data_IF_673494747118
#
_entry.id   IF_673494747118
#
_cell.length_a   1.000
_cell.length_b   1.000
_cell.length_c   1.000
_cell.angle_alpha   90.00
_cell.angle_beta   90.00
_cell.angle_gamma   90.00
#
_symmetry.space_group_name_H-M   'P 1'
#
loop_
_entity.id
_entity.type
_entity.pdbx_description
1 polymer ?
#
# COMPACT_ATOMS: atom_id res chain seq x y z
N UNK A 1 4.38 -20.18 6.99
CA UNK A 1 5.36 -19.59 7.70
C UNK A 1 4.78 -18.33 8.08
N UNK A 2 4.69 -17.78 9.03
CA UNK A 2 3.99 -16.51 9.40
C UNK A 2 4.92 -15.30 9.45
N UNK A 3 4.02 -13.54 9.15
CA UNK A 3 4.83 -12.60 8.68
C UNK A 3 5.74 -12.46 10.31
N UNK A 4 5.02 -12.95 10.95
CA UNK A 4 5.05 -12.49 13.15
C UNK A 4 6.86 -13.28 13.20
N UNK A 5 7.15 -14.47 11.89
CA UNK A 5 8.03 -15.36 12.15
C UNK A 5 9.67 -14.48 11.79
N UNK A 6 9.05 -13.32 10.82
CA UNK A 6 10.29 -12.48 10.18
C UNK A 6 10.92 -11.48 10.91
N UNK A 7 11.93 -11.00 11.17
CA UNK A 7 12.85 -10.37 11.75
C UNK A 7 14.21 -9.22 11.33
N UNK A 8 14.66 -8.25 11.86
CA UNK A 8 15.97 -7.69 11.42
C UNK A 8 16.91 -8.24 11.99
N UNK A 9 17.90 -9.21 11.37
CA UNK A 9 19.33 -9.15 11.64
C UNK A 9 20.63 -8.72 11.84
N UNK A 10 20.52 -7.65 11.39
CA UNK A 10 21.43 -6.85 10.90
C UNK A 10 21.19 -5.27 10.24
N UNK A 11 21.62 -4.42 10.49
CA UNK A 11 21.42 -3.52 9.31
C UNK A 11 22.96 -2.48 9.12
N UNK A 12 23.35 -1.66 7.98
CA UNK A 12 24.60 -1.06 8.13
C UNK A 12 24.09 -0.09 6.96
N UNK A 13 25.18 0.53 6.51
CA UNK A 13 25.77 0.77 5.21
C UNK A 13 25.33 0.54 3.82
N UNK A 14 24.24 1.30 2.79
CA UNK A 14 24.25 0.22 1.49
C UNK A 14 24.77 1.60 0.56
N UNK A 15 26.05 0.89 -0.44
CA UNK A 15 26.44 1.94 -1.42
C UNK A 15 25.72 1.46 -2.33
N UNK A 16 25.72 2.82 -3.31
CA UNK A 16 24.69 3.22 -4.59
C UNK A 16 24.98 1.86 -5.20
N UNK A 17 26.40 1.71 -5.52
CA UNK A 17 26.66 0.10 -6.57
C UNK A 17 25.89 -0.97 -6.15
N UNK A 18 25.79 -1.11 -4.89
CA UNK A 18 24.99 -2.48 -4.34
C UNK A 18 23.78 -2.29 -4.49
N UNK A 19 23.25 -1.10 -4.49
CA UNK A 19 21.15 -0.93 -4.30
C UNK A 19 20.99 -1.27 -5.87
N UNK A 20 20.14 -2.37 -5.62
CA UNK A 20 19.15 -2.69 -6.70
C UNK A 20 18.10 -1.75 -7.06
N UNK A 21 17.47 -1.56 -5.64
CA UNK A 21 15.81 -1.18 -5.51
C UNK A 21 15.54 0.67 -5.20
N UNK A 22 16.79 1.10 -4.48
CA UNK A 22 16.91 2.73 -4.38
C UNK A 22 17.86 3.28 -4.61
N UNK A 23 17.74 4.75 -4.89
CA UNK A 23 19.02 5.42 -5.07
C UNK A 23 18.58 6.14 -4.17
N UNK A 24 20.19 7.17 -3.49
CA UNK A 24 19.85 8.61 -2.94
C UNK A 24 20.24 10.09 -3.93
N UNK A 25 19.30 10.84 -4.20
CA UNK A 25 19.37 11.79 -4.94
C UNK A 25 19.59 13.12 -3.96
N UNK A 26 21.05 13.96 -4.39
CA UNK A 26 20.81 14.80 -4.26
C UNK A 26 20.30 16.14 -4.87
N UNK A 27 19.11 16.73 -5.22
CA UNK A 27 18.49 17.83 -5.59
C UNK A 27 19.21 18.94 -5.25
N UNK A 28 19.47 19.89 -6.60
CA UNK A 28 19.95 21.05 -6.26
C UNK A 28 18.59 21.98 -6.83
N UNK A 29 18.08 23.38 -6.04
CA UNK A 29 17.23 24.24 -6.51
C UNK A 29 17.44 25.51 -6.08
N UNK A 30 16.45 25.74 -6.81
CA UNK A 30 15.90 27.31 -5.99
C UNK A 30 14.98 27.83 -5.62
N UNK A 31 15.21 28.34 -4.85
CA UNK A 31 13.83 29.25 -3.63
C UNK A 31 13.28 30.12 -4.04
N UNK A 32 12.37 30.36 -3.82
CA UNK A 32 10.99 31.36 -3.82
C UNK A 32 12.16 32.68 -3.85
N UNK A 33 13.26 33.22 -2.93
CA UNK A 33 13.93 34.13 -3.21
C UNK A 33 15.12 34.14 -3.86
N UNK A 34 15.39 33.04 -5.04
CA UNK A 34 16.32 33.27 -5.43
C UNK A 34 17.66 32.20 -5.27
N UNK A 35 17.81 31.87 -3.97
CA UNK A 35 18.97 31.19 -3.83
C UNK A 35 19.01 29.77 -3.66
N UNK A 36 20.47 29.23 -4.15
CA UNK A 36 20.04 28.02 -4.51
C UNK A 36 20.59 26.79 -3.32
N UNK A 37 19.72 26.18 -2.84
CA UNK A 37 19.55 25.23 -1.85
C UNK A 37 19.79 23.52 -2.32
N UNK A 38 20.08 22.59 -1.46
CA UNK A 38 20.30 21.55 -1.69
C UNK A 38 19.16 20.50 -1.20
N UNK A 39 18.79 19.47 -1.34
CA UNK A 39 17.58 18.19 -0.78
C UNK A 39 18.43 16.98 -1.25
N UNK A 40 17.75 16.23 -0.05
CA UNK A 40 18.36 14.88 -0.51
C UNK A 40 16.83 13.96 0.26
N UNK A 41 17.03 13.11 -1.30
CA UNK A 41 15.98 12.37 -2.18
C UNK A 41 16.05 10.83 -1.60
N UNK A 42 15.43 9.74 -1.21
CA UNK A 42 15.35 8.33 -1.43
C UNK A 42 14.18 8.35 -2.82
N UNK A 43 14.91 7.66 -3.89
CA UNK A 43 13.76 7.59 -5.05
C UNK A 43 14.05 5.59 -5.75
N UNK A 44 13.03 5.64 -6.08
CA UNK A 44 13.02 4.04 -6.61
C UNK A 44 13.47 3.98 -8.30
N UNK A 45 14.42 2.96 -8.17
CA UNK A 45 14.44 2.59 -9.48
C UNK A 45 13.93 1.87 -10.90
N UNK A 46 12.47 1.82 -10.01
CA UNK A 46 11.82 0.42 -10.81
C UNK A 46 11.00 1.31 -11.23
N UNK A 47 10.28 2.48 -11.20
CA UNK A 47 9.36 3.36 -11.88
C UNK A 47 9.45 3.12 -13.23
N UNK A 48 8.27 2.62 -14.23
CA UNK A 48 8.47 2.15 -15.22
C UNK A 48 8.65 3.66 -16.36
N UNK A 49 9.66 3.59 -17.15
CA UNK A 49 9.19 4.82 -17.74
C UNK A 49 7.72 5.56 -18.79
N UNK A 50 6.82 4.19 -18.70
CA UNK A 50 5.62 4.10 -19.74
C UNK A 50 4.80 5.24 -18.60
N UNK A 51 4.71 5.22 -17.12
CA UNK A 51 3.72 5.29 -16.19
C UNK A 51 4.50 6.75 -15.30
N UNK A 52 3.73 7.38 -14.83
CA UNK A 52 4.21 8.43 -14.15
C UNK A 52 4.22 8.09 -12.74
N UNK A 53 3.10 7.02 -12.24
CA UNK A 53 3.72 6.62 -10.54
C UNK A 53 4.47 5.15 -10.72
N UNK A 54 4.15 4.86 -9.67
CA UNK A 54 5.51 3.82 -9.38
C UNK A 54 4.55 2.46 -9.10
N UNK A 55 3.33 2.79 -8.41
CA UNK A 55 2.60 1.49 -8.17
C UNK A 55 1.01 1.72 -7.82
N UNK A 56 0.50 1.20 -7.18
CA UNK A 56 -0.98 1.07 -7.10
C UNK A 56 -1.42 0.66 -5.15
N UNK A 57 -2.40 1.21 -5.19
CA UNK A 57 -2.81 1.20 -3.50
C UNK A 57 -4.44 0.60 -3.24
N UNK A 58 -5.13 -0.44 -3.38
CA UNK A 58 -6.59 -1.14 -3.65
C UNK A 58 -7.51 -0.75 -2.51
N UNK A 59 -8.28 -0.25 -2.71
CA UNK A 59 -9.58 -0.10 -1.61
C UNK A 59 -10.43 -1.28 -2.37
N UNK A 60 -10.15 -2.16 -1.63
CA UNK A 60 -10.99 -3.14 -2.23
C UNK A 60 -12.48 -3.29 -1.38
N UNK A 61 -13.47 -3.63 -1.92
CA UNK A 61 -14.92 -3.20 -0.70
C UNK A 61 -15.60 -4.45 -1.06
N UNK A 62 -16.03 -5.25 0.28
CA UNK A 62 -17.23 -6.23 -0.12
C UNK A 62 -17.87 -5.81 0.96
N UNK A 63 -19.27 -5.99 -0.20
CA UNK A 63 -20.49 -5.86 -0.38
C UNK A 63 -21.26 -7.42 0.77
N UNK A 64 -21.14 -7.45 2.42
CA UNK A 64 -21.38 -8.22 2.91
C UNK A 64 -23.04 -8.01 3.81
N UNK A 65 -23.87 -8.58 4.19
CA UNK A 65 -25.47 -8.70 5.12
C UNK A 65 -24.64 -7.59 5.78
N UNK A 66 -23.73 -7.89 7.18
CA UNK A 66 -23.57 -7.27 8.18
C UNK A 66 -22.54 -5.50 8.06
N UNK A 67 -22.22 -5.39 6.59
CA UNK A 67 -22.58 -4.01 6.28
C UNK A 67 -21.08 -4.11 5.35
N UNK A 68 -20.09 -3.39 4.64
CA UNK A 68 -19.17 -3.02 3.65
C UNK A 68 -17.86 -3.44 4.74
N UNK A 69 -17.38 -4.24 4.44
CA UNK A 69 -15.80 -4.41 4.61
C UNK A 69 -14.49 -4.15 3.71
N UNK A 70 -13.72 -3.79 4.33
CA UNK A 70 -12.64 -3.52 3.54
C UNK A 70 -11.73 -4.59 3.76
N UNK A 71 -10.80 -5.16 2.29
CA UNK A 71 -9.81 -6.05 2.46
C UNK A 71 -8.44 -5.42 2.63
N UNK A 72 -7.91 -6.02 3.98
CA UNK A 72 -6.60 -5.52 4.53
C UNK A 72 -5.85 -6.98 4.58
N UNK A 73 -4.35 -6.54 4.45
CA UNK A 73 -2.98 -7.59 4.60
C UNK A 73 -2.32 -7.38 5.94
N UNK A 74 -1.54 -8.40 6.09
CA UNK A 74 -0.84 -8.58 7.53
C UNK A 74 1.02 -8.40 6.52
N UNK A 75 1.51 -7.53 6.53
CA UNK A 75 3.01 -8.29 5.87
C UNK A 75 4.10 -7.59 7.09
N UNK A 76 5.34 -7.89 6.81
CA UNK A 76 6.48 -7.86 7.77
C UNK A 76 6.75 -6.60 6.60
N UNK A 77 7.60 -5.84 7.72
CA UNK A 77 8.56 -4.27 6.60
C UNK A 77 9.71 -4.10 6.94
N UNK A 78 10.40 -4.99 6.27
CA UNK A 78 12.03 -4.66 7.08
C UNK A 78 12.39 -3.40 7.39
N UNK A 79 12.11 -2.29 6.63
CA UNK A 79 12.73 -1.26 6.90
C UNK A 79 12.11 -0.69 8.54
N UNK A 80 11.09 -0.96 8.93
CA UNK A 80 10.59 -0.39 10.18
C UNK A 80 10.58 -1.65 11.52
N UNK A 81 11.28 -3.08 10.65
CA UNK A 81 11.41 -4.32 11.84
C UNK A 81 9.96 -4.45 12.49
N UNK A 82 8.18 -4.39 11.75
CA UNK A 82 7.38 -4.51 12.25
C UNK A 82 6.07 -5.22 11.14
N UNK A 83 5.41 -5.95 11.53
CA UNK A 83 4.75 -6.47 11.11
C UNK A 83 3.28 -5.18 10.43
N UNK A 84 2.65 -4.73 9.53
CA UNK A 84 2.04 -3.40 8.76
C UNK A 84 0.40 -3.78 8.76
N UNK A 85 -0.81 -3.34 8.99
CA UNK A 85 -1.76 -3.88 8.76
C UNK A 85 -1.36 -2.82 7.01
N UNK A 86 -2.01 -2.93 6.20
CA UNK A 86 -1.89 -2.38 4.91
C UNK A 86 -3.15 -2.81 3.80
N UNK A 87 -3.55 -1.97 2.96
CA UNK A 87 -4.33 -2.17 2.17
C UNK A 87 -3.36 -3.53 0.72
N UNK A 88 -3.85 -3.94 -0.08
CA UNK A 88 -3.32 -5.02 -1.38
C UNK A 88 -2.54 -3.84 -1.91
N UNK A 89 -1.18 -3.87 -1.93
CA UNK A 89 -0.42 -2.92 -2.83
C UNK A 89 0.51 -3.27 -3.86
N UNK A 90 0.51 -2.80 -4.88
CA UNK A 90 2.03 -3.63 -5.79
C UNK A 90 2.43 -2.45 -7.02
N UNK A 91 3.93 -2.71 -7.70
CA UNK A 91 4.09 -1.83 -8.56
C UNK A 91 3.82 -1.90 -9.49
N UNK A 92 3.79 -0.73 -10.37
CA UNK A 92 3.66 -0.83 -12.06
C UNK A 92 4.53 -1.82 -12.66
N UNK A 93 3.92 -2.47 -13.58
CA UNK A 93 4.34 -3.30 -14.71
C UNK A 93 4.64 -2.49 -15.63
N UNK A 94 5.31 -2.51 -17.15
CA UNK A 94 5.77 -1.84 -18.28
C UNK A 94 4.45 -2.00 -19.11
N UNK A 95 3.45 -0.54 -19.07
CA UNK A 95 2.27 -0.73 -20.14
C UNK A 95 1.20 -1.12 -19.58
N UNK A 96 0.82 -1.52 -18.51
CA UNK A 96 -0.17 -1.24 -17.49
C UNK A 96 -0.93 0.10 -17.40
N UNK A 97 -2.29 -0.37 -17.18
CA UNK A 97 -3.41 1.00 -16.67
C UNK A 97 -3.48 0.53 -14.79
N UNK A 98 -3.46 2.05 -14.37
CA UNK A 98 -3.23 1.54 -12.65
C UNK A 98 -4.58 0.43 -12.43
N UNK A 99 -5.84 0.77 -13.16
CA UNK A 99 -6.70 -0.41 -12.87
C UNK A 99 -6.44 -2.19 -13.32
N UNK A 100 -5.56 -1.99 -14.53
CA UNK A 100 -5.21 -3.11 -14.49
C UNK A 100 -3.98 -3.74 -13.27
N UNK A 101 -3.42 -3.07 -12.74
CA UNK A 101 -2.42 -3.51 -11.95
C UNK A 101 -3.21 -4.12 -10.79
N UNK A 102 -4.17 -3.08 -10.26
CA UNK A 102 -4.55 -3.00 -9.20
C UNK A 102 -5.81 -4.06 -9.52
N UNK A 103 -6.26 -4.61 -10.12
CA UNK A 103 -7.07 -6.22 -10.53
C UNK A 103 -5.92 -7.43 -10.61
N UNK A 104 -4.52 -7.23 -11.15
CA UNK A 104 -3.48 -8.21 -10.92
C UNK A 104 -3.24 -7.91 -9.33
N UNK A 105 -2.88 -7.25 -8.57
CA UNK A 105 -1.92 -7.59 -7.49
C UNK A 105 -3.33 -7.78 -6.44
N UNK A 106 -4.25 -7.24 -6.91
CA UNK A 106 -5.50 -7.95 -5.45
C UNK A 106 -5.26 -9.05 -5.80
N UNK A 107 -5.27 -9.83 -6.81
CA UNK A 107 -5.53 -11.24 -7.15
C UNK A 107 -4.23 -11.96 -6.65
N UNK A 108 -3.35 -11.39 -7.20
CA UNK A 108 -2.03 -11.87 -6.74
C UNK A 108 -1.80 -12.08 -4.87
N UNK A 109 -2.24 -10.49 -4.31
CA UNK A 109 -1.79 -11.06 -2.77
C UNK A 109 -2.51 -11.71 -1.98
N UNK A 110 -4.19 -11.26 -2.51
CA UNK A 110 -5.47 -12.19 -1.65
C UNK A 110 -6.31 -13.07 -2.40
N UNK A 111 -5.95 -13.53 -3.52
CA UNK A 111 -7.02 -14.41 -4.23
C UNK A 111 -8.25 -14.01 -4.69
N UNK A 112 -8.47 -12.97 -4.23
CA UNK A 112 -10.06 -12.02 -4.60
C UNK A 112 -9.95 -11.43 -6.05
N UNK A 113 -10.97 -11.21 -6.99
CA UNK A 113 -11.29 -10.94 -8.02
C UNK A 113 -12.23 -9.96 -7.92
N UNK A 114 -12.31 -8.35 -8.61
CA UNK A 114 -12.67 -7.32 -8.32
C UNK A 114 -12.97 -6.57 -9.31
N UNK A 115 -14.18 -5.46 -9.98
CA UNK A 115 -13.81 -4.62 -10.74
C UNK A 115 -13.75 -3.65 -10.28
N UNK A 116 -12.95 -2.72 -10.72
CA UNK A 116 -12.45 -1.09 -10.77
C UNK A 116 -13.30 -0.33 -11.01
N UNK A 117 -13.86 0.32 -10.32
CA UNK A 117 -14.77 1.63 -10.32
C UNK A 117 -14.43 2.93 -9.99
N UNK A 118 -13.08 3.60 -9.76
CA UNK A 118 -12.66 4.48 -9.25
C UNK A 118 -10.98 4.84 -9.21
N UNK A 119 -10.37 5.74 -9.69
CA UNK A 119 -8.72 5.86 -9.60
C UNK A 119 -9.09 7.14 -9.11
N UNK A 120 -8.42 7.39 -7.95
CA UNK A 120 -7.56 8.49 -7.42
C UNK A 120 -6.69 9.37 -8.74
N UNK A 121 -6.69 10.48 -8.17
CA UNK A 121 -5.16 11.19 -8.31
C UNK A 121 -3.82 11.04 -8.04
N UNK A 122 -3.01 11.07 -8.39
CA UNK A 122 -1.66 10.67 -8.13
C UNK A 122 -1.31 10.97 -6.62
N UNK A 123 -1.15 10.03 -5.69
CA UNK A 123 -0.50 10.71 -4.15
C UNK A 123 1.07 10.19 -3.83
N UNK A 124 1.36 11.41 -3.53
CA UNK A 124 2.84 10.74 -3.24
C UNK A 124 3.12 10.50 -1.45
N UNK A 125 3.72 9.66 -1.30
CA UNK A 125 3.42 8.86 0.14
C UNK A 125 4.35 9.51 1.27
N UNK A 126 5.56 10.19 0.71
CA UNK A 126 6.75 11.11 1.72
C UNK A 126 6.93 12.33 0.73
N UNK A 127 6.41 13.21 0.49
CA UNK A 127 6.87 14.20 -0.28
C UNK A 127 8.28 14.91 0.57
N UNK A 128 8.67 14.75 1.74
CA UNK A 128 9.48 15.68 2.11
C UNK A 128 11.00 14.64 2.06
N UNK A 129 10.68 13.39 1.91
CA UNK A 129 11.87 12.42 2.10
C UNK A 129 12.35 11.75 0.58
N UNK A 130 11.17 11.44 -0.18
CA UNK A 130 11.07 10.65 -1.27
C UNK A 130 9.95 11.10 -2.22
N UNK A 131 10.39 10.89 -3.32
CA UNK A 131 9.76 10.77 -4.30
C UNK A 131 8.64 9.71 -5.12
N UNK A 132 8.65 8.68 -3.77
CA UNK A 132 7.25 7.49 -4.28
C UNK A 132 6.04 7.96 -4.05
N UNK A 133 5.22 7.65 -4.98
CA UNK A 133 4.02 8.12 -4.95
C UNK A 133 2.88 6.65 -5.95
N UNK A 134 1.67 7.38 -5.87
CA UNK A 134 0.59 5.87 -6.41
C UNK A 134 -0.19 6.62 -6.67
N UNK A 135 -1.46 5.61 -7.40
CA UNK A 135 -2.61 5.37 -6.95
C UNK A 135 -3.38 4.82 -6.40
N UNK A 136 -4.80 5.03 -5.25
CA UNK A 136 -5.51 4.40 -4.75
C UNK A 136 -6.59 3.94 -5.87
N UNK A 137 -6.59 2.88 -5.97
CA UNK A 137 -7.59 2.25 -6.73
C UNK A 137 -8.85 1.45 -5.98
N UNK A 138 -10.60 1.51 -6.49
CA UNK A 138 -11.57 1.38 -5.96
C UNK A 138 -11.83 0.44 -6.18
N UNK A 139 -11.43 -1.11 -5.94
CA UNK A 139 -12.42 -2.25 -6.29
C UNK A 139 -13.43 -2.79 -5.57
N UNK A 140 -14.28 -3.02 -6.15
CA UNK A 140 -15.85 -3.99 -5.83
C UNK A 140 -15.68 -5.63 -5.49
N UNK A 141 -15.98 -6.24 -4.75
CA UNK A 141 -15.58 -7.21 -4.62
C UNK A 141 -17.19 -7.97 -4.91
N UNK A 142 -17.65 -8.59 -5.87
CA UNK A 142 -19.11 -9.78 -5.77
C UNK A 142 -18.64 -10.78 -5.09
N UNK A 143 -18.98 -10.91 -3.67
CA UNK A 143 -19.46 -12.00 -2.92
C UNK A 143 -20.53 -13.81 -3.36
N UNK A 144 -20.71 -13.01 -4.48
CA UNK A 144 -21.74 -14.22 -4.98
C UNK A 144 -20.81 -14.91 -6.38
N UNK A 145 -19.44 -14.48 -6.55
CA UNK A 145 -18.68 -15.10 -7.45
C UNK A 145 -18.05 -16.24 -7.30
N UNK A 146 -17.83 -17.22 -7.90
CA UNK A 146 -17.19 -18.65 -7.19
C UNK A 146 -15.66 -19.08 -6.98
N UNK A 147 -15.17 -18.07 -7.66
CA UNK A 147 -13.79 -17.48 -7.43
C UNK A 147 -13.64 -16.48 -5.95
N UNK A 148 -14.46 -15.84 -5.50
CA UNK A 148 -14.37 -15.21 -4.29
C UNK A 148 -15.20 -16.00 -3.13
N UNK A 149 -15.27 -17.25 -3.15
CA UNK A 149 -15.77 -18.11 -2.27
C UNK A 149 -14.62 -18.94 -1.25
N UNK A 150 -13.57 -19.52 -2.93
CA UNK A 150 -11.89 -19.92 -2.52
C UNK A 150 -11.13 -19.03 -2.83
N UNK A 151 -10.52 -18.78 -2.10
CA UNK A 151 -9.43 -17.51 -2.48
C UNK A 151 -8.27 -18.44 -2.64
N UNK A 152 -7.79 -18.12 -3.84
CA UNK A 152 -6.09 -18.93 -4.07
C UNK A 152 -5.31 -17.69 -4.35
N UNK A 153 -4.65 -16.99 -3.23
CA UNK A 153 -3.24 -16.23 -3.90
C UNK A 153 -2.50 -16.61 -4.85
N UNK A 154 -1.58 -16.14 -5.37
CA UNK A 154 -0.52 -16.49 -6.48
C UNK A 154 0.72 -15.42 -5.75
N UNK A 155 1.17 -15.59 -4.43
CA UNK A 155 2.45 -15.03 -3.67
C UNK A 155 3.52 -14.98 -4.52
N UNK A 156 4.60 -14.07 -4.73
CA UNK A 156 5.69 -14.34 -5.11
C UNK A 156 6.67 -14.88 -4.18
N UNK A 157 7.94 -15.27 -4.44
CA UNK A 157 9.29 -15.61 -3.93
C UNK A 157 9.64 -14.22 -2.82
N UNK A 158 9.29 -14.97 -1.44
CA UNK A 158 9.44 -13.80 -0.75
C UNK A 158 8.19 -13.14 -0.13
N UNK A 159 7.22 -13.28 -0.40
CA UNK A 159 6.21 -12.50 -0.03
C UNK A 159 5.56 -13.63 0.94
N UNK A 160 5.24 -13.21 2.12
CA UNK A 160 4.57 -13.68 3.20
C UNK A 160 3.37 -12.50 3.40
N UNK A 161 1.98 -12.88 3.21
CA UNK A 161 0.99 -11.75 3.08
C UNK A 161 -0.40 -12.87 4.01
N UNK A 162 -0.50 -12.27 5.11
CA UNK A 162 -1.96 -12.49 5.86
C UNK A 162 -3.04 -12.34 5.50
N UNK A 163 -4.17 -12.22 4.68
CA UNK A 163 -5.34 -11.00 4.27
C UNK A 163 -6.34 -11.91 4.92
N UNK A 164 -7.26 -10.09 5.68
CA UNK A 164 -8.42 -10.36 6.43
C UNK A 164 -9.29 -9.40 6.09
N UNK A 165 -10.37 -9.22 6.54
CA UNK A 165 -11.20 -7.81 6.49
C UNK A 165 -11.39 -7.44 7.22
N UNK A 166 -11.91 -6.09 7.59
CA UNK A 166 -12.83 -5.64 8.79
C UNK A 166 -13.43 -4.43 8.21
N UNK A 167 -14.59 -4.53 9.17
CA UNK A 167 -15.84 -3.85 8.62
C UNK A 167 -15.29 -2.11 8.76
N UNK A 168 -15.81 -1.80 7.54
CA UNK A 168 -15.69 -0.15 7.35
C UNK A 168 -15.66 1.07 9.12
N UNK A 169 -16.92 0.58 9.21
CA UNK A 169 -17.17 1.26 10.49
C UNK A 169 -16.71 1.41 11.65
N UNK A 170 -16.04 -0.32 12.00
CA UNK A 170 -14.93 -0.37 12.77
C UNK A 170 -13.77 -0.14 12.79
N UNK A 171 -13.60 0.22 11.58
CA UNK A 171 -11.74 0.60 11.29
C UNK A 171 -11.01 1.65 12.11
N UNK A 172 -11.76 2.21 12.29
CA UNK A 172 -10.73 3.02 13.33
C UNK A 172 -10.42 2.35 14.66
N UNK A 173 -11.72 1.91 15.55
CA UNK A 173 -11.74 0.98 16.35
C UNK A 173 -10.47 -0.29 16.11
N UNK A 174 -10.51 -1.06 15.27
CA UNK A 174 -9.46 -1.70 14.55
C UNK A 174 -8.00 -1.51 14.58
N UNK A 175 -7.97 -0.50 13.98
CA UNK A 175 -6.20 0.71 14.04
C UNK A 175 -5.77 0.52 15.34
N UNK A 176 -6.50 0.79 16.28
CA UNK A 176 -6.21 1.27 17.79
C UNK A 176 -6.26 -0.27 18.20
N UNK A 177 -6.64 -1.08 18.26
CA UNK A 177 -6.06 -2.78 18.63
C UNK A 177 -5.42 -3.38 18.05
N UNK A 178 -4.78 -3.10 16.50
CA UNK A 178 -3.92 -3.28 16.19
C UNK A 178 -2.52 -2.89 16.42
N UNK A 179 -2.61 -1.24 16.53
CA UNK A 179 -1.44 -0.78 17.30
C UNK A 179 -1.06 -1.11 18.40
N UNK A 180 -2.13 -1.55 19.50
CA UNK A 180 -2.14 -2.10 20.74
C UNK A 180 -1.11 -3.67 20.92
N UNK A 181 -2.07 -4.24 19.74
CA UNK A 181 -1.20 -5.71 19.40
C UNK A 181 0.35 -5.88 18.81
N UNK A 182 0.82 -4.39 18.85
CA UNK A 182 2.26 -4.34 18.22
C UNK A 182 2.31 -4.20 17.11
N UNK A 183 1.43 -4.23 15.71
CA UNK A 183 1.39 -3.84 14.72
C UNK A 183 1.30 -2.78 14.22
N UNK A 184 2.14 -2.34 12.93
CA UNK A 184 2.41 -0.66 12.68
C UNK A 184 1.11 -0.69 11.88
N UNK A 185 0.86 0.80 11.55
CA UNK A 185 -0.30 0.79 10.56
C UNK A 185 0.15 1.74 9.21
N UNK A 186 -0.25 1.15 8.50
CA UNK A 186 -0.05 1.73 6.95
C UNK A 186 -0.86 3.72 7.06
N UNK A 187 -0.18 4.39 6.79
CA UNK A 187 -0.58 6.16 6.75
C UNK A 187 -1.59 6.07 6.15
N UNK A 188 -1.75 5.50 5.07
CA UNK A 188 -3.25 5.55 4.35
C UNK A 188 -4.35 4.65 4.61
N UNK A 189 -4.49 3.77 5.79
CA UNK A 189 -5.05 2.47 6.17
C UNK A 189 -5.13 3.76 7.32
N UNK A 190 -4.59 4.18 8.27
CA UNK A 190 -5.08 5.09 9.12
C UNK A 190 -5.42 6.11 9.00
N UNK A 191 -4.96 7.61 7.47
CA UNK A 191 -5.50 8.51 7.17
C UNK A 191 -7.43 7.98 6.63
N UNK A 192 -7.56 6.91 6.11
CA UNK A 192 -8.69 6.19 5.63
C UNK A 192 -9.79 5.84 6.85
N UNK A 193 -9.43 5.30 7.93
CA UNK A 193 -9.97 5.28 8.54
C UNK A 193 -10.28 6.54 9.46
N UNK A 194 -9.71 7.35 10.04
CA UNK A 194 -9.64 8.84 10.41
C UNK A 194 -10.69 9.73 9.49
N UNK A 195 -10.58 9.46 8.54
CA UNK A 195 -11.48 9.93 7.31
C UNK A 195 -12.71 9.52 7.44
N UNK A 196 -13.19 7.99 7.50
CA UNK A 196 -14.56 7.30 8.06
C UNK A 196 -14.94 7.92 9.13
N UNK A 197 -14.23 8.16 10.26
CA UNK A 197 -14.71 8.31 11.95
C UNK A 197 -15.31 10.07 11.52
N UNK A 198 -14.45 10.91 11.02
CA UNK A 198 -14.56 12.31 11.07
C UNK A 198 -16.02 12.16 10.33
N UNK A 199 -16.30 11.59 9.07
CA UNK A 199 -17.52 11.36 8.21
C UNK A 199 -18.70 11.12 8.94
N UNK A 200 -18.31 10.13 10.60
CA UNK A 200 -19.88 9.71 10.75
C UNK A 200 -20.43 10.41 11.96
N UNK A 201 -19.43 11.64 11.93
CA UNK A 201 -19.76 12.96 13.18
C UNK A 201 -20.07 13.83 12.25
N UNK A 202 -19.96 14.01 11.20
CA UNK A 202 -21.13 15.28 10.48
C UNK A 202 -22.21 14.15 10.40
N UNK A 203 -22.85 13.53 10.42
CA UNK A 203 -24.26 12.99 9.89
C UNK A 203 -24.94 12.99 11.49
#
# INVERSE_FOLDING_TARGET
MASSDAKVLSQGPLSDDEARWIKLTKITYRDPNGATRTWESAERRTRPATTDIDGVGIVAILDKPGGKEIVLQKQYRPPIDMVTIEVPAGLMDPGETPEEAAVRELREETGYVGVPSQTSPVMFNDPGFCNTNLRMVHVTIDMSLPENQELKPQLEDGEFIDVFTVRLADLWDECKKFEAQGYAIDARIGTLAEGILIASQLS
#
